data_IF_285967123918
#
_entry.id   IF_285967123918
#
_cell.length_a   1.000
_cell.length_b   1.000
_cell.length_c   1.000
_cell.angle_alpha   90.00
_cell.angle_beta   90.00
_cell.angle_gamma   90.00
#
_symmetry.space_group_name_H-M   'P 1'
#
loop_
_entity.id
_entity.type
_entity.pdbx_description
1 polymer ?
#
# COMPACT_ATOMS: atom_id res chain seq x y z
N UNK A 1 23.60 3.47 -12.55
CA UNK A 1 23.09 2.62 -10.91
C UNK A 1 21.71 3.74 -10.67
N UNK A 2 20.95 2.89 -10.45
CA UNK A 2 19.50 3.79 -10.31
C UNK A 2 19.35 3.82 -8.27
N UNK A 3 19.39 4.93 -7.78
CA UNK A 3 19.53 4.44 -5.75
C UNK A 3 18.19 5.03 -5.40
N UNK A 4 17.84 3.79 -5.04
CA UNK A 4 16.06 3.80 -4.20
C UNK A 4 16.59 4.26 -2.50
N UNK A 5 17.79 4.78 -2.07
CA UNK A 5 18.27 4.59 -1.05
C UNK A 5 17.20 5.69 0.23
N UNK A 6 17.00 6.74 -0.45
CA UNK A 6 15.73 7.03 0.53
C UNK A 6 14.74 6.32 0.77
N UNK A 7 13.91 5.73 -0.43
CA UNK A 7 13.06 4.66 -0.15
C UNK A 7 12.98 3.73 0.82
N UNK A 8 14.17 2.85 0.61
CA UNK A 8 14.66 2.21 1.27
C UNK A 8 14.66 1.91 2.98
N UNK A 9 15.21 3.59 3.52
CA UNK A 9 14.71 3.87 4.63
C UNK A 9 13.76 4.50 5.04
N UNK A 10 12.78 4.43 4.84
CA UNK A 10 11.46 4.68 4.62
C UNK A 10 10.78 3.91 4.32
N UNK A 11 10.99 2.55 3.93
CA UNK A 11 10.71 1.61 3.96
C UNK A 11 10.92 0.34 5.38
N UNK A 12 12.14 0.47 5.74
CA UNK A 12 12.67 0.55 7.22
C UNK A 12 11.85 0.67 8.40
N UNK A 13 11.91 2.29 8.25
CA UNK A 13 11.18 2.91 9.27
C UNK A 13 9.59 3.06 9.31
N UNK A 14 9.00 2.03 8.88
CA UNK A 14 7.67 2.08 8.73
C UNK A 14 6.86 1.47 9.37
N UNK A 15 5.70 1.51 9.81
CA UNK A 15 5.03 1.12 11.40
C UNK A 15 4.66 -0.37 10.88
N UNK A 16 4.52 -1.01 9.57
CA UNK A 16 3.74 -1.87 8.80
C UNK A 16 2.86 -2.35 9.89
N UNK A 17 1.34 -2.19 9.77
CA UNK A 17 0.42 -2.85 10.14
C UNK A 17 0.39 -3.20 11.94
N UNK A 18 0.91 -1.93 12.50
CA UNK A 18 0.82 -1.74 14.04
C UNK A 18 -0.11 -0.92 14.56
N UNK A 19 -1.06 -0.42 13.75
CA UNK A 19 -1.87 0.57 14.04
C UNK A 19 -3.46 -0.30 13.55
N UNK A 20 -3.33 -1.36 13.01
CA UNK A 20 -4.58 -2.20 12.40
C UNK A 20 -5.60 -2.21 13.85
N UNK A 21 -6.73 -1.59 13.58
CA UNK A 21 -7.75 -1.72 14.60
C UNK A 21 -7.50 -0.31 15.25
N UNK A 22 -6.78 0.25 15.55
CA UNK A 22 -6.35 1.24 16.27
C UNK A 22 -7.58 2.50 15.58
N UNK A 23 -8.23 3.47 16.53
CA UNK A 23 -8.79 4.71 16.23
C UNK A 23 -7.38 5.35 14.94
N UNK A 24 -8.51 5.90 13.83
CA UNK A 24 -7.82 6.61 12.95
C UNK A 24 -7.59 8.02 13.40
N UNK A 25 -6.82 8.44 13.17
CA UNK A 25 -6.04 9.80 13.35
C UNK A 25 -6.41 10.77 12.37
N UNK A 26 -6.24 12.13 12.65
CA UNK A 26 -6.46 12.91 12.16
C UNK A 26 -5.46 13.00 10.59
N UNK A 27 -3.92 13.07 10.98
CA UNK A 27 -3.21 12.59 9.65
C UNK A 27 -3.51 11.84 9.08
N UNK A 28 -4.10 10.41 9.01
CA UNK A 28 -4.87 8.58 8.45
C UNK A 28 -5.62 9.55 7.51
N UNK A 29 -6.68 10.56 8.01
CA UNK A 29 -7.93 10.76 7.48
C UNK A 29 -7.01 11.22 6.71
N UNK A 30 -5.99 12.49 6.36
CA UNK A 30 -5.77 13.52 5.64
C UNK A 30 -5.23 12.51 4.42
N UNK A 31 -4.30 11.40 4.42
CA UNK A 31 -3.65 10.97 3.77
C UNK A 31 -4.88 9.87 2.80
N UNK A 32 -5.43 9.07 3.75
CA UNK A 32 -6.55 8.66 3.06
C UNK A 32 -7.35 9.52 1.64
N UNK A 33 -8.33 10.60 2.17
CA UNK A 33 -8.60 11.36 1.05
C UNK A 33 -7.68 11.45 0.16
N UNK A 34 -6.39 12.11 0.48
CA UNK A 34 -5.53 12.18 -1.13
C UNK A 34 -5.43 11.14 -1.65
N UNK A 35 -4.96 10.06 -0.95
CA UNK A 35 -5.07 8.87 -1.64
C UNK A 35 -6.22 8.29 -2.71
N UNK A 36 -7.34 8.96 -1.87
CA UNK A 36 -8.55 7.99 -2.46
C UNK A 36 -9.50 9.18 -3.31
N UNK A 37 -9.14 10.02 -2.82
CA UNK A 37 -10.47 11.37 -3.30
C UNK A 37 -11.72 11.20 -2.61
N UNK A 38 -11.75 10.49 -1.61
CA UNK A 38 -12.93 10.02 -0.92
C UNK A 38 -13.18 10.98 0.12
N UNK A 39 -14.75 11.45 0.23
CA UNK A 39 -15.48 11.70 0.75
C UNK A 39 -15.40 11.54 2.03
N UNK A 40 -15.48 10.31 2.37
CA UNK A 40 -15.99 9.38 4.11
C UNK A 40 -14.78 8.48 4.05
N UNK A 41 -14.05 8.57 5.27
CA UNK A 41 -13.26 7.61 5.68
C UNK A 41 -14.47 6.42 6.88
N UNK A 42 -14.23 5.41 6.29
CA UNK A 42 -14.43 4.35 7.80
C UNK A 42 -13.53 3.59 7.33
N UNK A 43 -13.08 3.53 9.35
CA UNK A 43 -12.33 2.78 10.00
C UNK A 43 -12.61 1.11 10.04
N UNK A 44 -11.91 -0.05 9.65
CA UNK A 44 -12.14 -1.32 9.85
C UNK A 44 -11.15 -1.27 11.15
N UNK A 45 -11.81 -2.41 11.85
CA UNK A 45 -11.79 -2.62 13.09
C UNK A 45 -10.93 -3.68 14.01
N UNK A 46 -11.29 -4.68 13.10
CA UNK A 46 -10.88 -6.06 13.01
C UNK A 46 -10.76 -6.61 11.71
N UNK A 47 -9.96 -8.45 11.96
CA UNK A 47 -9.76 -8.94 10.62
C UNK A 47 -10.44 -9.51 10.41
N UNK A 48 -11.60 -9.65 11.01
CA UNK A 48 -13.10 -10.30 10.56
C UNK A 48 -13.68 -9.45 9.88
N UNK A 49 -14.03 -8.01 10.07
CA UNK A 49 -14.57 -7.23 9.26
C UNK A 49 -13.36 -6.64 8.11
N UNK A 50 -12.47 -6.84 7.91
CA UNK A 50 -11.51 -6.31 6.83
C UNK A 50 -11.38 -8.16 5.79
N UNK A 51 -11.78 -9.12 6.02
CA UNK A 51 -11.98 -10.50 5.76
C UNK A 51 -13.27 -10.06 4.89
N UNK A 52 -14.39 -9.86 5.47
CA UNK A 52 -15.51 -9.46 5.06
C UNK A 52 -15.84 -8.13 3.99
N UNK A 53 -14.88 -7.38 4.30
CA UNK A 53 -14.79 -6.14 3.16
C UNK A 53 -14.29 -6.84 1.85
N UNK A 54 -13.08 -7.07 2.25
CA UNK A 54 -12.49 -8.63 0.62
C UNK A 54 -13.54 -9.79 0.14
N UNK A 55 -14.04 -10.00 0.83
CA UNK A 55 -15.45 -10.80 0.14
C UNK A 55 -16.31 -9.88 -0.52
N UNK A 56 -16.61 -8.66 0.18
CA UNK A 56 -18.07 -8.09 -0.31
C UNK A 56 -17.70 -8.07 -1.96
N UNK A 57 -18.85 -8.20 -2.33
CA UNK A 57 -18.96 -7.96 -4.19
C UNK A 57 -19.22 -6.75 -4.48
N UNK A 58 -19.13 -5.98 -3.38
CA UNK A 58 -18.89 -4.26 -3.64
C UNK A 58 -17.76 -3.57 -3.48
N UNK A 59 -16.36 -4.37 -3.29
CA UNK A 59 -15.45 -3.85 -3.25
C UNK A 59 -15.31 -3.65 -4.80
N UNK A 60 -14.84 -1.82 -4.78
CA UNK A 60 -14.51 -1.34 -6.11
C UNK A 60 -13.31 -1.75 -6.75
N UNK A 61 -13.87 -2.75 -8.03
CA UNK A 61 -12.58 -3.23 -9.08
C UNK A 61 -12.82 -2.50 -9.96
N UNK A 62 -13.49 -0.94 -9.82
CA UNK A 62 -13.38 0.55 -10.84
C UNK A 62 -12.14 1.33 -10.06
N UNK A 63 -11.94 1.28 -9.35
CA UNK A 63 -10.72 1.80 -8.06
C UNK A 63 -9.38 1.29 -8.47
N UNK A 64 -9.59 0.09 -8.68
CA UNK A 64 -8.11 -0.89 -8.99
C UNK A 64 -7.98 -0.72 -10.42
N UNK A 65 -8.71 -0.80 -11.20
CA UNK A 65 -8.75 -0.43 -12.42
C UNK A 65 -8.25 0.63 -12.83
N UNK A 66 -8.35 1.91 -12.40
CA UNK A 66 -7.94 3.39 -12.28
C UNK A 66 -6.59 3.20 -11.80
N UNK A 67 -6.11 2.36 -10.75
CA UNK A 67 -5.17 2.06 -9.86
C UNK A 67 -3.69 1.52 -10.64
N UNK A 68 -4.24 0.73 -11.25
CA UNK A 68 -3.45 -0.16 -12.14
C UNK A 68 -3.18 0.69 -13.27
N UNK A 69 -4.16 1.50 -13.91
CA UNK A 69 -4.18 2.29 -14.92
C UNK A 69 -2.96 3.13 -14.67
N UNK A 70 -2.95 4.09 -13.39
CA UNK A 70 -1.98 5.20 -13.48
C UNK A 70 -0.31 4.65 -13.22
N UNK A 71 -0.24 3.35 -12.54
CA UNK A 71 1.32 2.37 -12.30
C UNK A 71 1.12 2.05 -13.72
N UNK A 72 0.51 1.77 -14.68
CA UNK A 72 1.35 1.69 -16.37
C UNK A 72 1.55 2.69 -16.60
N UNK A 73 0.91 3.92 -16.53
CA UNK A 73 1.52 4.80 -17.08
C UNK A 73 2.58 5.61 -16.32
N UNK A 74 2.38 5.42 -15.06
CA UNK A 74 4.50 5.57 -14.84
C UNK A 74 5.15 4.93 -14.69
N UNK A 75 4.99 3.59 -14.77
CA UNK A 75 5.85 2.49 -15.68
C UNK A 75 6.73 3.16 -16.96
N UNK A 76 5.74 3.12 -18.03
CA UNK A 76 5.80 3.90 -19.35
C UNK A 76 6.64 4.64 -19.28
N UNK A 77 6.79 6.14 -18.30
CA UNK A 77 7.64 6.86 -18.48
C UNK A 77 8.65 6.76 -17.38
N UNK A 78 9.07 5.55 -16.77
CA UNK A 78 10.42 5.09 -15.58
C UNK A 78 11.03 4.47 -16.76
N UNK A 79 10.30 3.91 -17.86
CA UNK A 79 10.97 3.31 -18.62
C UNK A 79 11.83 3.66 -19.47
N UNK A 80 10.96 4.97 -20.22
CA UNK A 80 11.29 6.42 -20.67
C UNK A 80 12.90 6.83 -20.41
N UNK A 81 13.10 7.06 -18.43
CA UNK A 81 13.86 7.71 -18.07
C UNK A 81 15.46 6.94 -17.48
N UNK A 82 15.16 5.02 -17.64
CA UNK A 82 16.15 4.44 -16.55
C UNK A 82 16.41 3.18 -17.95
N UNK A 83 17.74 3.08 -18.03
CA UNK A 83 17.82 2.06 -19.06
C UNK A 83 17.75 0.61 -18.15
N UNK A 84 16.74 -0.03 -19.20
CA UNK A 84 15.51 -1.19 -18.76
C UNK A 84 16.30 -2.40 -17.68
N UNK A 85 17.20 -2.84 -18.03
CA UNK A 85 18.04 -3.79 -17.31
C UNK A 85 18.38 -3.01 -15.63
N UNK A 86 18.90 -1.69 -15.53
CA UNK A 86 18.59 -0.97 -14.52
C UNK A 86 17.65 -0.58 -13.76
N UNK A 87 16.56 -0.36 -14.11
CA UNK A 87 15.55 -0.51 -13.70
C UNK A 87 14.59 -1.77 -13.22
N UNK A 88 14.35 -2.41 -13.70
CA UNK A 88 14.21 -3.96 -13.44
C UNK A 88 14.73 -4.58 -11.92
N UNK A 89 16.40 -4.20 -12.33
CA UNK A 89 17.27 -4.57 -11.08
C UNK A 89 17.01 -4.05 -10.12
N UNK A 90 16.92 -2.59 -9.65
CA UNK A 90 16.36 -1.75 -8.82
C UNK A 90 14.84 -1.98 -7.98
N UNK A 91 13.89 -2.22 -9.06
CA UNK A 91 12.78 -2.67 -8.37
C UNK A 91 12.40 -4.11 -7.97
N UNK A 92 13.44 -4.81 -8.57
CA UNK A 92 12.91 -6.58 -8.13
C UNK A 92 13.64 -6.60 -6.79
N UNK A 93 14.94 -6.05 -6.69
CA UNK A 93 15.73 -6.06 -5.44
C UNK A 93 15.39 -5.01 -4.09
N UNK A 94 14.19 -3.69 -4.27
CA UNK A 94 13.41 -3.34 -3.69
C UNK A 94 12.43 -4.19 -3.08
N UNK A 95 11.22 -4.45 -4.16
CA UNK A 95 10.21 -5.29 -4.01
C UNK A 95 10.53 -6.93 -3.02
N UNK A 96 11.97 -7.64 -3.47
CA UNK A 96 12.28 -8.28 -2.63
C UNK A 96 12.37 -8.01 -1.31
N UNK A 97 13.40 -6.90 -0.73
CA UNK A 97 13.46 -6.71 0.14
C UNK A 97 12.20 -6.12 1.46
N UNK A 98 11.16 -5.38 0.50
CA UNK A 98 10.13 -5.14 1.24
C UNK A 98 9.30 -6.24 1.67
N UNK A 99 9.31 -6.96 0.46
CA UNK A 99 8.29 -8.58 0.32
C UNK A 99 8.99 -9.15 2.20
N UNK A 100 9.90 -9.44 2.00
CA UNK A 100 10.49 -10.06 3.25
C UNK A 100 10.01 -9.30 4.41
N UNK A 101 9.95 -8.07 4.16
CA UNK A 101 9.77 -7.38 5.66
C UNK A 101 8.67 -7.33 5.76
N UNK A 102 7.93 -6.87 5.15
CA UNK A 102 5.87 -6.25 5.20
C UNK A 102 5.59 -8.01 5.80
N UNK A 103 5.95 -9.49 4.99
CA UNK A 103 5.01 -10.73 5.14
C UNK A 103 5.64 -10.52 7.05
N UNK A 104 6.78 -10.17 7.26
CA UNK A 104 7.00 -11.07 8.61
C UNK A 104 6.08 -9.95 9.75
N UNK A 105 5.97 -8.58 9.24
CA UNK A 105 5.51 -7.68 10.06
C UNK A 105 3.92 -8.55 10.13
N UNK A 106 3.15 -8.28 9.02
CA UNK A 106 2.07 -9.13 8.47
C UNK A 106 1.45 -9.74 9.60
N UNK A 107 2.83 -10.96 9.78
CA UNK A 107 2.05 -12.29 10.71
C UNK A 107 2.01 -12.01 12.17
N UNK A 108 3.19 -11.17 12.54
CA UNK A 108 3.50 -10.51 13.85
C UNK A 108 1.93 -9.81 14.28
N UNK A 109 1.41 -9.30 13.25
CA UNK A 109 -0.08 -8.63 13.52
C UNK A 109 -0.98 -9.52 13.75
N UNK A 110 -1.44 -10.62 13.02
CA UNK A 110 -2.58 -11.16 13.00
C UNK A 110 -2.20 -12.18 13.79
N UNK A 111 -0.81 -12.62 14.61
CA UNK A 111 -0.49 -13.46 15.68
C UNK A 111 -1.04 -12.25 16.78
N UNK A 112 -0.58 -11.40 16.88
CA UNK A 112 -1.52 -10.33 18.11
C UNK A 112 -2.68 -10.45 18.19
N UNK A 113 -3.35 -10.33 16.87
CA UNK A 113 -4.88 -9.99 16.89
C UNK A 113 -5.86 -11.79 16.90
N UNK A 114 -4.83 -12.40 17.60
CA UNK A 114 -5.45 -14.06 17.64
C UNK A 114 -5.38 -15.05 16.72
N UNK A 115 -4.69 -14.84 15.43
CA UNK A 115 -4.40 -15.39 14.58
C UNK A 115 -6.07 -15.77 13.70
N UNK A 116 -6.41 -15.38 13.58
CA UNK A 116 -7.81 -15.72 13.21
C UNK A 116 -7.28 -15.78 11.64
N UNK A 117 -7.08 -14.85 11.03
CA UNK A 117 -6.91 -14.35 9.66
C UNK A 117 -5.78 -14.52 8.89
N UNK A 118 -5.16 -16.00 8.39
CA UNK A 118 -4.26 -16.76 7.70
C UNK A 118 -4.17 -16.30 6.39
N UNK A 119 -4.96 -16.44 5.89
CA UNK A 119 -5.90 -15.29 4.46
C UNK A 119 -5.16 -14.33 4.36
N UNK A 120 -5.95 -13.41 5.11
CA UNK A 120 -6.41 -11.68 4.98
C UNK A 120 -4.55 -11.15 5.32
N UNK A 121 -3.51 -12.38 5.56
CA UNK A 121 -2.51 -11.96 6.03
C UNK A 121 -1.76 -11.60 4.73
N UNK A 122 -1.92 -12.24 3.70
CA UNK A 122 -1.05 -12.69 2.35
C UNK A 122 -1.73 -11.77 1.78
N UNK A 123 -3.29 -11.07 1.66
CA UNK A 123 -3.42 -10.63 0.89
C UNK A 123 -3.30 -8.96 1.61
N UNK A 124 -2.81 -8.47 2.91
CA UNK A 124 -2.31 -7.41 3.24
C UNK A 124 -1.00 -7.07 3.09
N UNK A 125 0.03 -8.66 3.01
CA UNK A 125 1.41 -8.18 2.43
C UNK A 125 1.41 -8.12 1.26
N UNK A 126 0.62 -8.76 0.18
CA UNK A 126 0.62 -8.26 -1.05
C UNK A 126 0.33 -7.00 -1.16
N UNK A 127 -0.43 -6.14 -0.79
CA UNK A 127 -0.66 -5.14 -1.00
C UNK A 127 0.22 -4.20 -0.45
N UNK A 128 0.71 -4.62 0.85
CA UNK A 128 2.21 -3.57 1.55
C UNK A 128 3.26 -3.47 -0.20
N UNK A 129 3.44 -4.85 -0.26
CA UNK A 129 4.62 -4.98 -1.04
C UNK A 129 4.21 -4.44 -2.49
N UNK A 130 2.74 -4.43 -2.68
CA UNK A 130 2.45 -3.39 -4.35
C UNK A 130 2.40 -1.82 -3.83
N UNK A 131 2.37 -1.40 -2.84
CA UNK A 131 2.23 -0.07 -2.16
C UNK A 131 4.02 0.35 -2.14
N UNK A 132 4.63 -0.25 -2.17
CA UNK A 132 6.21 -0.19 -2.47
C UNK A 132 6.48 -0.26 -4.06
N UNK A 133 6.14 -1.14 -4.47
CA UNK A 133 6.45 -1.15 -5.91
C UNK A 133 5.83 0.05 -6.97
N UNK A 134 4.43 0.69 -6.25
CA UNK A 134 3.62 1.62 -6.98
C UNK A 134 4.19 3.07 -6.79
N UNK A 135 4.63 2.69 -5.63
CA UNK A 135 5.77 4.21 -4.95
C UNK A 135 6.94 4.21 -5.49
N UNK A 136 7.94 3.53 -5.70
CA UNK A 136 9.16 2.92 -6.24
C UNK A 136 8.88 3.77 -7.85
N UNK A 137 7.82 3.25 -8.84
CA UNK A 137 7.79 3.38 -10.01
C UNK A 137 7.12 4.81 -10.23
N UNK A 138 6.33 5.22 -9.36
CA UNK A 138 6.33 6.98 -9.35
C UNK A 138 7.42 7.85 -8.94
N UNK A 139 8.65 7.64 -8.06
CA UNK A 139 9.68 7.82 -7.85
C UNK A 139 10.42 8.13 -9.25
N UNK A 140 10.96 6.87 -9.86
CA UNK A 140 11.63 6.90 -11.05
C UNK A 140 10.69 7.15 -12.53
N UNK A 141 9.59 7.37 -12.22
CA UNK A 141 8.76 8.36 -13.09
C UNK A 141 8.95 10.01 -12.91
N UNK A 142 9.56 10.37 -11.66
CA UNK A 142 9.71 11.70 -11.47
C UNK A 142 8.65 12.42 -10.97
N UNK A 143 7.38 11.91 -10.00
CA UNK A 143 6.47 11.92 -10.09
C UNK A 143 6.08 12.05 -8.38
N UNK A 144 7.02 12.58 -7.65
CA UNK A 144 6.34 13.08 -6.56
C UNK A 144 5.30 13.36 -5.75
N UNK A 145 4.46 13.60 -6.34
CA UNK A 145 2.71 13.88 -6.05
C UNK A 145 1.85 12.85 -6.24
N UNK A 146 2.72 12.00 -6.63
CA UNK A 146 1.79 11.14 -7.08
C UNK A 146 0.68 10.25 -5.94
N UNK A 147 -0.09 9.97 -6.12
CA UNK A 147 -1.16 9.49 -5.17
C UNK A 147 -0.53 8.25 -4.06
N UNK A 148 0.40 7.27 -4.91
CA UNK A 148 1.01 6.21 -4.45
C UNK A 148 2.00 6.61 -2.91
N UNK A 149 2.23 7.59 -3.00
CA UNK A 149 2.90 8.63 -1.99
C UNK A 149 2.21 8.48 -0.51
N UNK A 150 0.69 8.73 -0.51
CA UNK A 150 -0.19 8.96 0.02
C UNK A 150 -0.56 7.36 0.73
N UNK A 151 -0.80 6.54 -0.40
CA UNK A 151 -1.45 5.13 -0.21
C UNK A 151 -0.39 4.64 0.67
N UNK A 152 1.41 4.90 0.44
CA UNK A 152 2.59 4.15 1.05
C UNK A 152 2.27 4.71 2.91
N UNK A 153 2.17 6.00 2.48
CA UNK A 153 2.09 6.60 3.91
C UNK A 153 1.11 6.47 4.82
N UNK A 154 -0.22 5.81 4.54
CA UNK A 154 -0.94 4.70 5.44
C UNK A 154 -0.28 3.73 5.66
N UNK A 155 0.22 2.82 4.79
CA UNK A 155 1.19 1.74 5.17
C UNK A 155 2.26 1.83 6.01
N UNK A 156 3.16 2.87 5.94
CA UNK A 156 4.15 3.92 6.72
C UNK A 156 3.58 3.87 8.41
N UNK A 157 2.65 4.61 8.04
CA UNK A 157 1.72 5.00 9.55
C UNK A 157 1.31 3.62 10.54
N UNK A 158 1.15 2.22 9.81
CA UNK A 158 0.75 0.91 10.34
C UNK A 158 -0.70 0.56 9.83
N UNK A 159 -1.05 1.37 8.84
CA UNK A 159 -2.58 1.03 8.54
C UNK A 159 -2.23 0.29 7.27
N UNK A 160 -3.56 -0.42 6.77
CA UNK A 160 -3.71 -0.95 5.47
C UNK A 160 -5.25 -0.57 4.83
N UNK A 161 -4.96 0.48 3.62
CA UNK A 161 -5.93 0.75 2.64
C UNK A 161 -6.19 -0.18 1.92
N UNK A 162 -8.16 -1.18 2.45
CA UNK A 162 -8.13 -2.18 2.31
C UNK A 162 -8.51 -1.88 0.54
N UNK A 163 -9.70 -0.39 0.37
CA UNK A 163 -10.06 0.04 -0.71
C UNK A 163 -11.06 0.46 -0.61
N UNK A 164 -11.76 1.22 -1.52
CA UNK A 164 -12.89 2.54 -1.85
C UNK A 164 -13.84 2.25 -2.69
N UNK A 165 -15.26 1.69 -1.65
CA UNK A 165 -16.78 1.71 -2.18
C UNK A 165 -17.44 2.47 -2.37
N UNK A 166 -17.84 3.27 -4.06
CA UNK A 166 -18.16 4.42 -3.85
C UNK A 166 -17.33 5.49 -3.84
N UNK A 167 -17.66 6.26 -2.83
CA UNK A 167 -16.66 7.86 -2.31
C UNK A 167 -16.15 7.68 -1.20
N UNK A 168 -15.94 6.31 -0.19
CA UNK A 168 -15.61 5.85 1.06
C UNK A 168 -14.44 4.75 0.56
N UNK A 169 -13.80 5.26 1.57
CA UNK A 169 -12.47 4.53 2.06
C UNK A 169 -12.21 3.88 2.90
N UNK A 170 -12.08 2.77 2.48
CA UNK A 170 -11.62 1.69 4.07
C UNK A 170 -10.58 1.05 4.63
N UNK A 171 -9.74 1.96 5.82
CA UNK A 171 -8.50 1.72 5.91
C UNK A 171 -8.74 0.50 7.11
N UNK A 172 -8.01 0.13 7.55
CA UNK A 172 -7.78 -1.35 8.54
C UNK A 172 -6.49 -0.46 9.75
#
# INVERSE_FOLDING_TARGET
>A
MILLGPLRADIRAASWFAALGEPLTDGDIVEARTYAGAVEVIAVRSWPEAEDFLKSPNASLEWWDREEALRKSLLAEAEARHPERALWTALTELTTEAGDLVHGKAATAAARAGNAALASIHVAAGAASQSVYQLAVARLAGNEASPFESKFRLFAAGRWPLGVVGSRLFPF
#
